data_IF_432209811844
#
_entry.id   IF_432209811844
#
_cell.length_a   1.000
_cell.length_b   1.000
_cell.length_c   1.000
_cell.angle_alpha   90.00
_cell.angle_beta   90.00
_cell.angle_gamma   90.00
#
_symmetry.space_group_name_H-M   'P 1'
#
loop_
_entity.id
_entity.type
_entity.pdbx_description
1 polymer ?
#
# COMPACT_ATOMS: atom_id res chain seq x y z
N UNK A 1 9.95 -22.10 -5.90
CA UNK A 1 11.25 -21.23 -6.19
C UNK A 1 11.09 -19.88 -5.49
N UNK A 2 12.24 -19.81 -4.57
CA UNK A 2 12.88 -18.49 -4.32
C UNK A 2 13.12 -17.35 -4.78
N UNK A 3 13.45 -16.31 -4.40
CA UNK A 3 13.89 -15.31 -5.39
C UNK A 3 15.21 -15.61 -5.90
N UNK A 4 15.40 -15.10 -6.87
CA UNK A 4 16.91 -14.69 -7.44
C UNK A 4 17.66 -13.57 -6.98
N UNK A 5 18.07 -13.71 -6.18
CA UNK A 5 18.65 -12.33 -5.55
C UNK A 5 19.45 -12.82 -4.23
N UNK A 6 20.57 -12.46 -4.53
CA UNK A 6 21.53 -12.46 -3.54
C UNK A 6 21.73 -11.93 -2.07
N UNK A 7 22.04 -12.71 -0.70
CA UNK A 7 21.85 -12.40 0.23
C UNK A 7 22.07 -11.28 0.96
N UNK A 8 23.46 -10.70 0.19
CA UNK A 8 23.86 -9.61 0.56
C UNK A 8 23.11 -8.41 0.04
N UNK A 9 22.59 -8.32 -1.35
CA UNK A 9 21.33 -7.65 -2.03
C UNK A 9 20.42 -7.61 -0.95
N UNK A 10 19.79 -8.53 -0.48
CA UNK A 10 18.59 -8.90 0.03
C UNK A 10 18.57 -7.76 1.25
N UNK A 11 19.94 -8.19 1.83
CA UNK A 11 19.89 -7.55 3.57
C UNK A 11 20.26 -6.25 3.17
N UNK A 12 20.25 -5.43 2.01
CA UNK A 12 20.58 -4.18 1.66
C UNK A 12 19.35 -3.35 1.55
N UNK A 13 18.67 -4.09 1.17
CA UNK A 13 17.36 -4.18 0.33
C UNK A 13 16.06 -3.52 1.31
N UNK A 14 16.29 -4.54 1.77
CA UNK A 14 15.28 -5.23 3.61
C UNK A 14 14.74 -3.61 3.94
N UNK A 15 15.99 -2.74 4.69
CA UNK A 15 15.59 -1.61 5.29
C UNK A 15 14.86 -0.13 4.58
N UNK A 16 14.97 -0.82 2.78
CA UNK A 16 14.37 0.59 1.96
C UNK A 16 13.31 0.38 1.46
N UNK A 17 12.95 -1.11 1.54
CA UNK A 17 11.03 -1.43 1.65
C UNK A 17 10.33 -1.15 2.37
N UNK A 18 10.03 -0.53 3.51
CA UNK A 18 9.73 -0.31 4.65
C UNK A 18 8.70 -0.90 4.79
N UNK A 19 8.86 -2.37 5.52
CA UNK A 19 7.89 -3.62 5.51
C UNK A 19 7.28 -3.13 6.63
N UNK A 20 6.44 -2.92 7.03
CA UNK A 20 5.44 -2.86 8.23
C UNK A 20 3.92 -3.42 7.84
N UNK A 21 3.37 -3.97 8.76
CA UNK A 21 2.45 -4.62 8.98
C UNK A 21 1.34 -3.63 10.27
N UNK A 22 0.38 -2.87 9.41
CA UNK A 22 -0.38 -2.14 10.12
C UNK A 22 -1.88 -2.53 10.04
N UNK A 23 -3.32 -2.39 11.23
CA UNK A 23 -4.30 -2.71 11.06
C UNK A 23 -5.02 -1.78 10.26
N UNK A 24 -5.49 -2.69 9.13
CA UNK A 24 -6.26 -1.33 7.91
C UNK A 24 -7.05 0.17 8.60
N UNK A 25 -7.94 0.05 9.77
CA UNK A 25 -8.51 0.70 10.68
C UNK A 25 -7.80 1.92 11.15
N UNK A 26 -6.42 1.41 11.23
CA UNK A 26 -5.42 2.58 11.65
C UNK A 26 -4.51 3.32 11.07
N UNK A 27 -4.45 2.78 9.55
CA UNK A 27 -3.98 3.61 8.68
C UNK A 27 -4.62 4.38 7.68
N UNK A 28 -6.06 4.38 7.76
CA UNK A 28 -7.20 4.90 6.93
C UNK A 28 -6.92 6.18 6.31
N UNK A 29 -6.54 6.88 7.28
CA UNK A 29 -6.05 8.46 6.23
C UNK A 29 -5.20 8.62 5.48
N UNK A 30 -4.24 7.82 5.89
CA UNK A 30 -3.12 7.35 4.56
C UNK A 30 -3.48 6.99 2.96
N UNK A 31 -4.23 5.42 3.43
CA UNK A 31 -4.99 5.12 2.59
C UNK A 31 -6.01 5.72 1.87
N UNK A 32 -6.52 6.44 2.34
CA UNK A 32 -7.79 7.86 1.97
C UNK A 32 -6.35 8.58 1.07
N UNK A 33 -5.56 9.21 2.00
CA UNK A 33 -4.52 10.33 0.76
C UNK A 33 -4.16 9.55 -0.28
N UNK A 34 -3.63 8.60 -0.32
CA UNK A 34 -2.94 7.82 -1.59
C UNK A 34 -3.90 7.44 -2.47
N UNK A 35 -4.99 7.37 -1.94
CA UNK A 35 -6.00 7.08 -3.14
C UNK A 35 -6.60 8.46 -3.84
N UNK A 36 -6.78 9.09 -3.07
CA UNK A 36 -6.88 10.61 -3.47
C UNK A 36 -6.25 10.97 -4.79
N UNK A 37 -5.09 11.01 -4.70
CA UNK A 37 -3.78 11.38 -5.01
C UNK A 37 -3.75 10.44 -6.75
N UNK A 38 -3.91 9.37 -6.54
CA UNK A 38 -4.13 8.18 -7.71
C UNK A 38 -5.02 8.39 -8.65
N UNK A 39 -6.69 8.92 -8.19
CA UNK A 39 -7.55 9.23 -8.40
C UNK A 39 -7.35 10.91 -9.03
N UNK A 40 -6.90 11.68 -8.61
CA UNK A 40 -6.81 13.08 -9.36
C UNK A 40 -5.01 12.93 -10.34
N UNK A 41 -4.43 12.00 -10.75
CA UNK A 41 -3.62 12.28 -11.56
C UNK A 41 -4.24 10.80 -12.40
N UNK A 42 -4.69 9.90 -12.42
CA UNK A 42 -5.15 8.65 -13.30
C UNK A 42 -6.39 8.05 -12.40
N UNK A 43 -7.77 8.07 -12.51
CA UNK A 43 -8.51 7.53 -11.87
C UNK A 43 -8.90 6.45 -12.01
N UNK A 44 -8.82 5.39 -13.56
CA UNK A 44 -9.05 4.28 -14.11
C UNK A 44 -7.77 3.23 -13.33
N UNK A 45 -6.72 3.58 -12.94
CA UNK A 45 -6.10 3.22 -11.80
C UNK A 45 -6.30 2.02 -10.39
N UNK A 46 -7.53 2.84 -9.82
CA UNK A 46 -8.37 2.73 -9.16
C UNK A 46 -9.65 1.98 -9.17
N UNK A 47 -10.20 1.68 -10.34
CA UNK A 47 -11.37 1.97 -10.97
C UNK A 47 -12.39 2.80 -11.12
N UNK A 48 -11.84 4.08 -11.19
CA UNK A 48 -12.85 5.27 -11.93
C UNK A 48 -13.69 5.61 -10.56
N UNK A 49 -13.29 5.50 -9.37
CA UNK A 49 -14.13 5.67 -8.24
C UNK A 49 -13.21 5.51 -6.22
N UNK A 50 -13.70 6.86 -5.81
CA UNK A 50 -12.78 6.43 -4.31
C UNK A 50 -13.52 5.04 -3.84
N UNK A 51 -13.30 4.50 -3.06
CA UNK A 51 -13.83 3.48 -2.06
C UNK A 51 -14.68 4.31 -0.85
N UNK A 52 -15.62 3.27 -0.10
CA UNK A 52 -16.59 4.33 0.97
C UNK A 52 -15.75 3.51 1.96
N UNK A 53 -16.67 3.84 3.13
CA UNK A 53 -16.25 3.35 4.19
C UNK A 53 -15.99 1.46 4.21
N UNK A 54 -17.28 0.66 3.84
CA UNK A 54 -17.42 -0.64 3.74
C UNK A 54 -16.00 -1.43 2.85
N UNK A 55 -15.05 -0.19 2.44
CA UNK A 55 -13.76 -0.85 2.04
C UNK A 55 -12.93 -1.36 3.42
N UNK A 56 -13.07 -0.88 4.49
CA UNK A 56 -12.19 -0.80 5.72
C UNK A 56 -12.66 -2.21 6.47
N UNK A 57 -11.83 -2.63 6.84
CA UNK A 57 -12.32 -3.77 7.38
C UNK A 57 -11.98 -3.30 8.95
N UNK A 58 -13.46 -3.31 9.70
CA UNK A 58 -13.78 -2.78 11.28
C UNK A 58 -13.29 -3.47 12.26
N UNK A 59 -13.12 -2.95 12.96
CA UNK A 59 -12.48 -3.72 14.16
C UNK A 59 -13.58 -4.65 15.35
#
# INVERSE_FOLDING_TARGET
>A
KYLSISAPAATAAIPRCNLRLDEAYQVQAEIDYFLEKLYSFQPQSIGGKLPDEEFYLQK
#
